data_IF_868160993894
#
_entry.id   IF_868160993894
#
_cell.length_a   1.000
_cell.length_b   1.000
_cell.length_c   1.000
_cell.angle_alpha   90.00
_cell.angle_beta   90.00
_cell.angle_gamma   90.00
#
_symmetry.space_group_name_H-M   'P 1'
#
loop_
_entity.id
_entity.type
_entity.pdbx_description
1 polymer ?
#
# COMPACT_ATOMS: atom_id res chain seq x y z
N UNK A 1 -13.03 14.96 4.48
CA UNK A 1 -13.01 14.44 5.88
C UNK A 1 -11.27 14.74 6.27
N UNK A 2 -10.19 14.32 4.94
CA UNK A 2 -9.21 14.61 5.33
C UNK A 2 -8.82 15.82 5.74
N UNK A 3 -9.29 16.30 5.02
CA UNK A 3 -8.51 17.91 5.09
C UNK A 3 -8.94 18.39 6.63
N UNK A 4 -10.18 18.09 6.67
CA UNK A 4 -10.41 18.55 8.07
C UNK A 4 -9.77 18.27 9.41
N UNK A 5 -9.64 16.87 9.43
CA UNK A 5 -8.85 16.03 10.29
C UNK A 5 -7.31 16.97 10.37
N UNK A 6 -6.92 16.66 9.25
CA UNK A 6 -5.50 17.35 9.26
C UNK A 6 -5.55 18.75 9.89
N UNK A 7 -6.44 19.81 9.48
CA UNK A 7 -6.71 21.38 10.49
C UNK A 7 -7.00 20.51 12.01
N UNK A 8 -7.63 19.57 12.61
CA UNK A 8 -7.47 19.47 13.97
C UNK A 8 -6.28 18.89 14.10
N UNK A 9 -5.58 18.27 13.47
CA UNK A 9 -4.34 17.83 13.99
C UNK A 9 -2.92 19.08 13.77
N UNK A 10 -3.22 20.27 12.94
CA UNK A 10 -2.52 21.02 12.85
C UNK A 10 -1.48 20.81 11.62
N UNK A 11 -1.40 20.24 10.84
CA UNK A 11 -0.59 19.51 9.62
C UNK A 11 -1.12 19.47 8.30
N UNK A 12 -2.48 20.99 8.47
CA UNK A 12 -2.87 21.16 7.06
C UNK A 12 -1.61 21.56 6.21
N UNK A 13 -1.22 22.34 6.52
CA UNK A 13 -0.14 23.23 5.89
C UNK A 13 1.24 22.06 5.44
N UNK A 14 1.34 21.19 5.45
CA UNK A 14 2.32 20.05 4.94
C UNK A 14 1.35 19.42 4.36
N UNK A 15 -0.11 19.22 3.48
CA UNK A 15 -0.70 18.14 2.75
C UNK A 15 -1.48 19.35 1.57
N UNK A 16 -0.79 18.85 0.39
CA UNK A 16 -2.25 19.06 -0.65
C UNK A 16 -3.02 17.82 -0.95
N UNK A 17 -4.16 18.04 -0.98
CA UNK A 17 -5.68 17.28 -1.70
C UNK A 17 -5.93 17.28 -2.51
N UNK A 18 -5.41 15.77 -3.30
CA UNK A 18 -6.10 15.92 -4.87
C UNK A 18 -7.16 15.06 -4.73
N UNK A 19 -8.53 15.52 -5.53
CA UNK A 19 -9.34 14.42 -5.41
C UNK A 19 -9.54 14.03 -7.04
N UNK A 20 -9.18 12.85 -6.99
CA UNK A 20 -8.88 12.02 -8.46
C UNK A 20 -8.86 10.64 -8.34
N UNK A 21 -8.49 9.92 -9.73
CA UNK A 21 -8.48 8.56 -9.64
C UNK A 21 -6.55 8.35 -9.81
N UNK A 22 -6.07 7.82 -8.66
CA UNK A 22 -4.27 8.09 -8.66
C UNK A 22 -4.58 6.60 -9.63
N UNK A 23 -5.10 5.98 -10.65
CA UNK A 23 -4.55 5.20 -11.51
C UNK A 23 -4.74 5.83 -12.85
N UNK A 24 -5.26 6.81 -13.04
CA UNK A 24 -5.68 7.66 -14.32
C UNK A 24 -4.26 8.99 -14.10
N UNK A 25 -3.84 9.35 -12.50
CA UNK A 25 -2.82 10.62 -12.25
C UNK A 25 -1.56 9.79 -12.05
N UNK A 26 -1.08 8.43 -11.96
CA UNK A 26 -0.30 8.10 -11.48
C UNK A 26 1.06 8.65 -12.11
N UNK A 27 1.31 8.81 -13.48
CA UNK A 27 1.93 9.23 -14.58
C UNK A 27 2.65 10.77 -14.43
N UNK A 28 1.73 11.31 -13.90
CA UNK A 28 1.96 12.29 -13.86
C UNK A 28 2.39 13.19 -12.36
N UNK A 29 2.51 12.03 -11.22
CA UNK A 29 2.73 12.49 -10.32
C UNK A 29 4.60 12.43 -9.90
N UNK A 30 5.33 12.90 -8.92
CA UNK A 30 6.68 12.51 -8.62
C UNK A 30 6.80 13.12 -6.86
N UNK A 31 7.16 11.90 -6.36
CA UNK A 31 7.40 11.82 -5.08
C UNK A 31 8.40 10.95 -4.84
N UNK A 32 9.25 11.11 -3.52
CA UNK A 32 10.51 10.30 -2.96
C UNK A 32 9.54 8.94 -2.75
N UNK A 33 8.67 9.18 -2.23
CA UNK A 33 7.86 7.69 -1.55
C UNK A 33 6.35 7.53 -1.80
N UNK A 34 5.95 6.12 -1.89
CA UNK A 34 4.26 6.05 -2.19
C UNK A 34 3.59 4.98 -1.25
N UNK A 35 2.93 5.83 -0.45
CA UNK A 35 2.28 4.87 0.22
C UNK A 35 0.76 4.40 -0.10
N UNK A 36 0.61 2.87 -0.51
CA UNK A 36 -0.20 2.33 -0.78
C UNK A 36 -1.58 1.71 0.48
N UNK A 37 -2.69 2.08 0.22
CA UNK A 37 -3.55 1.67 1.30
C UNK A 37 -4.82 1.96 0.42
N UNK A 38 -5.00 0.98 -0.99
CA UNK A 38 -5.93 0.59 -1.70
C UNK A 38 -7.42 -0.28 -0.89
N UNK A 39 -8.31 0.32 -1.30
CA UNK A 39 -9.60 -0.67 -0.74
C UNK A 39 -9.12 -2.30 -0.90
N UNK A 40 -10.04 -2.91 0.17
CA UNK A 40 -9.52 -4.22 0.24
C UNK A 40 -11.19 -5.07 -0.01
N UNK A 41 -12.33 -4.51 0.05
CA UNK A 41 -13.25 -4.96 -0.58
C UNK A 41 -14.17 -4.90 0.62
N UNK A 42 -13.94 -4.41 1.61
CA UNK A 42 -14.42 -4.06 2.89
C UNK A 42 -14.06 -5.13 4.18
N UNK A 43 -15.01 -5.77 5.05
CA UNK A 43 -14.87 -6.49 6.27
C UNK A 43 -14.72 -7.70 5.75
N UNK A 44 -15.40 -7.73 4.43
CA UNK A 44 -15.28 -9.37 3.76
C UNK A 44 -14.04 -10.04 3.37
N UNK A 45 -13.18 -9.11 3.08
CA UNK A 45 -11.68 -9.68 2.88
C UNK A 45 -11.35 -10.89 3.87
N UNK A 46 -11.95 -10.86 5.34
CA UNK A 46 -11.57 -12.03 6.21
C UNK A 46 -12.20 -13.25 5.62
N UNK A 47 -12.79 -13.61 5.20
CA UNK A 47 -13.33 -14.91 5.00
C UNK A 47 -12.70 -15.79 4.51
N UNK A 48 -11.82 -15.34 3.61
CA UNK A 48 -11.13 -16.50 2.79
C UNK A 48 -9.76 -16.10 3.86
N UNK A 49 -9.36 -17.45 3.48
CA UNK A 49 -7.82 -17.60 4.82
C UNK A 49 -6.94 -16.90 3.99
N UNK A 50 -6.54 -17.03 2.54
CA UNK A 50 -5.49 -16.24 1.88
C UNK A 50 -5.82 -15.06 1.11
N UNK A 51 -5.67 -14.00 1.15
CA UNK A 51 -6.15 -12.75 0.27
C UNK A 51 -5.36 -12.81 -0.55
N UNK A 52 -6.03 -12.96 -2.04
CA UNK A 52 -4.79 -12.99 -3.24
C UNK A 52 -4.76 -11.90 -3.97
N UNK A 53 -3.94 -11.38 -3.54
CA UNK A 53 -3.56 -9.55 -3.63
C UNK A 53 -3.79 -9.50 -5.74
N UNK A 54 -3.97 -10.40 -6.22
CA UNK A 54 -3.94 -10.41 -8.04
C UNK A 54 -5.44 -10.56 -8.24
N UNK A 55 -5.91 -10.83 -7.71
CA UNK A 55 -7.58 -11.54 -7.58
C UNK A 55 -8.70 -10.30 -6.89
N UNK A 56 -8.09 -10.09 -5.71
CA UNK A 56 -8.76 -9.46 -5.12
C UNK A 56 -8.24 -8.17 -4.55
N UNK A 57 -7.71 -7.15 -4.83
CA UNK A 57 -6.90 -5.92 -4.63
C UNK A 57 -7.59 -5.16 -5.45
N UNK A 58 -8.28 -4.37 -5.57
CA UNK A 58 -8.78 -3.24 -6.06
C UNK A 58 -8.29 -1.75 -6.20
N UNK A 59 -8.06 -1.15 -7.08
CA UNK A 59 -9.02 -0.98 -8.17
C UNK A 59 -8.26 -2.08 -9.44
N UNK A 60 -6.63 -2.39 -8.87
CA UNK A 60 -6.24 -3.05 -10.19
C UNK A 60 -5.77 -4.27 -9.13
N UNK A 61 -5.19 -5.57 -9.65
CA UNK A 61 -4.03 -6.48 -9.65
C UNK A 61 -3.25 -5.92 -8.34
N UNK A 62 -2.52 -6.41 -7.66
CA UNK A 62 -1.37 -5.61 -7.35
C UNK A 62 0.20 -5.60 -8.02
N UNK A 63 0.11 -6.68 -9.06
CA UNK A 63 1.01 -6.25 -9.78
C UNK A 63 1.02 -5.15 -10.79
N UNK A 64 -0.08 -4.72 -11.56
CA UNK A 64 -0.22 -3.53 -12.19
C UNK A 64 0.00 -2.26 -11.03
N UNK A 65 -0.77 -2.67 -9.86
CA UNK A 65 -0.66 -1.33 -9.23
C UNK A 65 0.62 -0.85 -8.94
N UNK A 66 1.47 -1.93 -8.56
CA UNK A 66 2.68 -1.47 -7.86
C UNK A 66 3.60 -1.23 -9.50
N UNK A 67 3.63 -1.81 -10.77
CA UNK A 67 4.20 -1.31 -12.05
C UNK A 67 3.59 0.42 -12.12
N UNK A 68 2.45 0.85 -11.73
CA UNK A 68 2.20 2.34 -11.75
C UNK A 68 2.82 3.00 -10.55
N UNK A 69 3.14 2.48 -9.67
CA UNK A 69 3.92 3.54 -8.30
C UNK A 69 5.31 3.35 -8.45
N UNK A 70 5.77 2.27 -9.16
CA UNK A 70 7.38 2.15 -9.68
C UNK A 70 7.49 3.17 -10.61
N UNK A 71 6.97 3.96 -11.75
CA UNK A 71 6.87 4.77 -12.54
C UNK A 71 6.99 6.18 -11.55
N UNK A 72 6.76 6.23 -10.20
CA UNK A 72 6.67 7.50 -9.42
C UNK A 72 8.29 7.08 -8.17
N UNK A 73 8.59 6.11 -8.07
CA UNK A 73 9.50 5.90 -6.53
C UNK A 73 9.39 4.45 -6.78
N UNK A 74 10.95 4.15 -6.63
CA UNK A 74 10.78 2.43 -6.22
C UNK A 74 10.70 2.52 -4.29
N UNK A 75 10.70 3.68 -3.76
CA UNK A 75 10.33 3.77 -2.43
C UNK A 75 8.94 3.20 -1.86
N UNK A 76 8.51 2.08 -1.88
CA UNK A 76 6.85 2.00 -2.07
C UNK A 76 6.64 1.00 -0.59
N UNK A 77 5.64 1.10 -0.10
CA UNK A 77 5.01 0.85 1.32
C UNK A 77 3.54 0.43 0.99
N UNK A 78 3.66 -0.81 1.13
CA UNK A 78 2.13 -1.53 0.87
C UNK A 78 1.07 -1.78 2.33
N UNK A 79 0.04 -1.25 2.52
CA UNK A 79 -0.59 -1.77 4.19
C UNK A 79 -1.80 -2.38 3.19
N UNK A 80 -1.60 -3.58 3.67
CA UNK A 80 -2.59 -4.67 3.53
C UNK A 80 -2.98 -5.63 4.66
N UNK A 81 -4.24 -6.36 4.03
CA UNK A 81 -4.90 -7.41 4.64
C UNK A 81 -3.81 -8.18 5.60
N UNK A 82 -4.41 -8.14 6.78
CA UNK A 82 -3.27 -9.58 7.58
C UNK A 82 -2.56 -10.68 7.11
N UNK A 83 -4.06 -11.51 6.52
CA UNK A 83 -3.82 -12.41 5.40
C UNK A 83 -3.91 -12.14 3.90
N UNK A 84 -2.64 -11.41 3.59
CA UNK A 84 -2.12 -11.23 2.21
C UNK A 84 -1.32 -12.02 1.96
N UNK A 85 -1.37 -13.07 0.73
CA UNK A 85 -0.46 -14.00 0.41
C UNK A 85 1.22 -13.22 0.45
N UNK A 86 1.76 -13.93 1.09
CA UNK A 86 3.26 -13.02 1.36
C UNK A 86 4.03 -13.24 0.14
N UNK A 87 4.00 -14.90 -0.64
CA UNK A 87 4.55 -15.08 -1.81
C UNK A 87 4.51 -13.92 -3.24
N UNK A 88 3.42 -13.65 -3.19
CA UNK A 88 2.51 -12.60 -4.01
C UNK A 88 3.88 -11.54 -3.81
N UNK A 89 3.42 -10.85 -2.28
CA UNK A 89 4.46 -9.40 -1.62
C UNK A 89 5.71 -9.80 -2.37
N UNK A 90 6.25 -11.01 -2.41
CA UNK A 90 7.78 -11.40 -2.72
C UNK A 90 8.06 -11.22 -4.12
N UNK A 91 7.32 -11.54 -4.84
CA UNK A 91 7.12 -11.55 -6.55
C UNK A 91 7.06 -10.37 -6.72
N UNK A 92 6.22 -9.18 -6.46
CA UNK A 92 6.35 -7.61 -6.83
C UNK A 92 7.92 -7.15 -6.71
N UNK A 93 8.72 -7.57 -5.81
CA UNK A 93 9.94 -7.17 -5.50
C UNK A 93 10.78 -7.51 -6.91
N UNK A 94 10.35 -8.33 -8.36
CA UNK A 94 11.23 -9.08 -8.52
C UNK A 94 12.80 -9.40 -8.72
N UNK A 95 13.06 -10.20 -9.50
CA UNK A 95 14.27 -11.03 -9.42
C UNK A 95 15.75 -10.06 -8.99
N UNK A 96 16.11 -10.60 -7.75
CA UNK A 96 17.06 -10.25 -6.67
C UNK A 96 16.62 -8.85 -5.92
N UNK A 97 15.46 -8.61 -6.19
CA UNK A 97 14.78 -7.75 -5.15
C UNK A 97 14.72 -8.35 -3.57
N UNK A 98 14.15 -7.29 -2.99
CA UNK A 98 14.08 -7.28 -1.82
C UNK A 98 12.47 -6.95 -1.08
N UNK A 99 11.81 -7.60 -0.40
CA UNK A 99 10.61 -6.95 0.25
C UNK A 99 10.68 -7.05 2.35
N UNK A 100 10.36 -5.97 3.07
CA UNK A 100 10.39 -6.47 4.38
C UNK A 100 9.01 -6.62 4.47
N UNK A 101 8.22 -7.58 5.09
CA UNK A 101 6.76 -7.45 5.74
C UNK A 101 6.77 -7.41 7.06
N UNK A 102 6.31 -6.76 7.62
CA UNK A 102 6.23 -6.14 9.13
C UNK A 102 4.84 -6.30 9.23
N UNK A 103 4.36 -7.18 10.29
CA UNK A 103 3.35 -7.49 11.02
C UNK A 103 2.54 -6.65 11.81
N UNK A 104 1.19 -6.03 11.43
CA UNK A 104 0.76 -4.82 12.63
C UNK A 104 -0.42 -5.16 13.65
N UNK A 105 0.15 -4.98 14.66
CA UNK A 105 -0.51 -5.70 15.87
C UNK A 105 -0.92 -4.48 16.37
N UNK A 106 -2.66 -4.81 17.05
CA UNK A 106 -3.23 -3.72 17.49
C UNK A 106 -3.55 -4.07 19.22
N UNK A 107 -2.67 -4.08 20.29
CA UNK A 107 -2.76 -4.83 21.52
C UNK A 107 -1.74 -6.01 21.30
N UNK A 108 -2.83 -7.24 21.05
CA UNK A 108 -2.40 -8.57 20.80
C UNK A 108 -2.99 -9.35 19.65
N UNK A 109 -3.45 -8.41 18.66
CA UNK A 109 -4.59 -8.82 17.80
C UNK A 109 -3.57 -8.64 16.19
N UNK A 110 -3.17 -9.09 16.08
CA UNK A 110 -2.90 -9.33 14.04
C UNK A 110 -3.45 -8.79 13.44
N UNK A 111 -3.16 -7.16 12.81
CA UNK A 111 -4.57 -6.62 12.03
C UNK A 111 -4.35 -6.29 10.63
N UNK A 112 -3.28 -6.11 10.36
CA UNK A 112 -3.17 -6.21 9.15
C UNK A 112 -1.36 -6.35 8.74
N UNK A 113 -0.93 -6.37 7.42
CA UNK A 113 0.51 -6.06 7.17
C UNK A 113 1.05 -4.83 6.58
N UNK A 114 2.46 -4.60 6.29
CA UNK A 114 2.73 -3.48 5.74
C UNK A 114 4.21 -3.96 4.87
N UNK A 115 4.10 -3.85 3.80
CA UNK A 115 5.28 -3.82 3.05
C UNK A 115 6.13 -3.19 2.38
N UNK A 116 7.28 -3.42 3.04
CA UNK A 116 8.33 -2.49 2.28
C UNK A 116 9.15 -2.88 1.38
N UNK A 117 9.95 -1.65 0.29
CA UNK A 117 10.23 -2.09 -1.24
C UNK A 117 11.63 -0.94 -0.95
N UNK A 118 12.42 -0.85 -1.54
CA UNK A 118 13.61 -0.15 -1.97
C UNK A 118 14.24 -0.01 -0.72
N UNK A 119 14.26 1.33 -0.35
CA UNK A 119 15.66 1.99 0.46
C UNK A 119 14.26 2.20 1.99
N UNK A 120 13.38 1.30 2.08
CA UNK A 120 12.41 1.95 3.01
C UNK A 120 12.51 0.51 3.49
N UNK A 121 13.00 -0.48 3.66
CA UNK A 121 13.53 -1.65 4.32
C UNK A 121 15.06 -1.28 5.28
N UNK A 122 14.96 -2.13 6.56
CA UNK A 122 15.28 -1.69 7.38
C UNK A 122 16.44 -2.93 7.65
N UNK A 123 17.73 -2.37 6.96
CA UNK A 123 18.92 -3.82 7.37
C UNK A 123 19.60 -3.85 8.31
#
# INVERSE_FOLDING_TARGET
MAKHNAAVYGVQDRIEFIVGDFVAMADTLKADVVFLSPPWGGPQYSKEETYDLEKSLIPLPASELFAKCQKITENIAMFLPRNSNTQQLSMLAGPGGAVEIEQNFLDRKFIALTAYYGELINE
#
